data_IF_951579564651
#
_entry.id   IF_951579564651
#
_cell.length_a   1.000
_cell.length_b   1.000
_cell.length_c   1.000
_cell.angle_alpha   90.00
_cell.angle_beta   90.00
_cell.angle_gamma   90.00
#
_symmetry.space_group_name_H-M   'P 1'
#
loop_
_entity.id
_entity.type
_entity.pdbx_description
1 polymer ?
#
# COMPACT_ATOMS: atom_id res chain seq x y z
N UNK A 1 35.53 30.84 45.94
CA UNK A 1 35.55 31.94 44.83
C UNK A 1 35.64 30.85 43.23
N UNK A 2 35.93 29.75 43.65
CA UNK A 2 36.44 28.53 42.15
C UNK A 2 35.26 27.91 41.89
N UNK A 3 33.66 27.76 42.19
CA UNK A 3 32.93 26.80 41.58
C UNK A 3 31.62 27.34 40.74
N UNK A 4 31.55 28.33 40.67
CA UNK A 4 30.60 29.34 40.52
C UNK A 4 30.79 29.75 38.49
N UNK A 5 32.09 29.76 38.04
CA UNK A 5 32.68 29.62 36.49
C UNK A 5 32.12 28.93 35.89
N UNK A 6 32.09 27.49 36.39
CA UNK A 6 32.38 26.50 35.53
C UNK A 6 30.61 25.92 35.29
N UNK A 7 29.24 26.48 35.74
CA UNK A 7 28.18 26.11 35.45
C UNK A 7 27.84 27.43 34.68
N UNK A 8 28.27 28.78 34.54
CA UNK A 8 28.07 29.80 33.37
C UNK A 8 28.53 29.53 32.31
N UNK A 9 29.01 28.41 32.14
CA UNK A 9 29.86 28.15 30.89
C UNK A 9 29.09 26.82 30.26
N UNK A 10 28.32 25.92 31.51
CA UNK A 10 27.61 24.87 30.52
C UNK A 10 26.26 25.06 29.83
N UNK A 11 25.39 26.30 30.29
CA UNK A 11 24.45 26.69 29.99
C UNK A 11 24.62 27.32 28.46
N UNK A 12 25.49 28.19 28.13
CA UNK A 12 24.93 28.29 26.80
C UNK A 12 25.36 26.99 25.30
N UNK A 13 26.39 25.94 26.26
CA UNK A 13 26.81 24.98 25.50
C UNK A 13 25.66 23.83 25.19
N UNK A 14 25.34 23.77 26.38
CA UNK A 14 23.35 22.90 26.21
C UNK A 14 22.49 23.66 25.25
N UNK A 15 22.92 25.15 25.41
CA UNK A 15 21.33 26.23 24.62
C UNK A 15 21.92 25.69 22.84
N UNK A 16 23.74 25.81 22.94
CA UNK A 16 23.79 25.45 21.32
C UNK A 16 24.48 24.24 20.74
N UNK A 17 24.24 23.15 21.68
CA UNK A 17 23.49 21.64 21.68
C UNK A 17 22.40 21.47 20.86
N UNK A 18 21.41 22.22 21.69
CA UNK A 18 19.83 22.23 21.76
C UNK A 18 19.80 22.69 20.21
N UNK A 19 20.44 23.94 20.29
CA UNK A 19 20.01 24.44 18.89
C UNK A 19 20.61 23.92 17.56
N UNK A 20 21.67 23.48 18.26
CA UNK A 20 22.42 22.55 16.94
C UNK A 20 21.37 21.08 16.31
N UNK A 21 21.00 20.54 17.81
CA UNK A 21 20.28 18.94 17.59
C UNK A 21 18.78 19.67 17.10
N UNK A 22 18.11 20.88 17.22
CA UNK A 22 16.85 20.82 16.67
C UNK A 22 17.26 21.63 14.99
N UNK A 23 18.49 22.14 14.60
CA UNK A 23 18.05 22.88 13.59
C UNK A 23 18.56 21.86 12.48
N UNK A 24 19.40 20.59 13.20
CA UNK A 24 19.28 19.14 12.15
C UNK A 24 17.93 18.71 11.80
N UNK A 25 16.69 19.11 12.56
CA UNK A 25 15.55 18.20 12.13
C UNK A 25 14.60 18.85 10.99
N UNK A 26 14.88 20.08 10.73
CA UNK A 26 14.31 20.43 9.74
C UNK A 26 13.95 19.56 8.19
N UNK A 27 12.58 19.46 8.55
CA UNK A 27 11.76 18.69 7.99
C UNK A 27 11.89 19.61 6.27
N UNK A 28 11.66 18.77 5.45
CA UNK A 28 12.47 19.37 3.65
C UNK A 28 11.68 20.35 3.68
N UNK A 29 11.94 21.98 3.43
CA UNK A 29 10.93 22.90 3.24
C UNK A 29 10.50 23.08 1.63
N UNK A 30 9.11 21.68 1.16
CA UNK A 30 8.49 21.82 -0.08
C UNK A 30 8.00 23.03 -0.65
N UNK A 31 7.89 24.78 0.33
CA UNK A 31 7.20 25.65 0.58
C UNK A 31 5.70 25.67 0.96
N UNK A 32 5.48 26.56 1.09
CA UNK A 32 4.00 26.53 1.64
C UNK A 32 2.51 26.13 0.86
N UNK A 33 2.60 25.42 -0.60
CA UNK A 33 1.94 25.17 -1.08
C UNK A 33 1.86 23.30 -1.08
N UNK A 34 2.88 23.09 -0.64
CA UNK A 34 2.96 21.82 -0.65
C UNK A 34 2.08 21.31 0.43
N UNK A 35 1.41 19.85 0.10
CA UNK A 35 0.27 18.98 1.55
C UNK A 35 0.86 17.72 0.77
N UNK A 36 0.87 16.96 2.09
CA UNK A 36 1.46 15.60 1.78
C UNK A 36 0.34 14.75 3.18
N UNK A 37 -0.54 14.29 2.83
CA UNK A 37 -1.48 13.62 4.09
C UNK A 37 -1.29 12.29 4.07
N UNK A 38 -1.32 11.60 4.85
CA UNK A 38 -1.85 10.13 5.20
C UNK A 38 -3.47 9.73 5.22
N UNK A 39 -4.06 9.22 4.50
CA UNK A 39 -5.51 8.84 4.71
C UNK A 39 -5.28 7.62 5.01
N UNK A 40 -6.33 6.91 6.25
CA UNK A 40 -6.49 5.58 7.33
C UNK A 40 -7.71 5.52 7.41
N UNK A 41 -8.08 4.62 6.96
CA UNK A 41 -9.16 3.58 6.98
C UNK A 41 -9.28 3.21 8.01
N UNK A 42 -10.64 3.05 9.08
CA UNK A 42 -10.50 2.67 10.14
C UNK A 42 -12.44 2.20 10.61
N UNK A 43 -11.72 0.95 10.22
CA UNK A 43 -12.91 -0.06 10.25
C UNK A 43 -14.01 0.02 11.11
N UNK A 44 -13.61 -0.15 12.14
CA UNK A 44 -14.82 -0.17 13.29
C UNK A 44 -15.46 1.32 13.89
N UNK A 45 -14.66 2.45 13.79
CA UNK A 45 -15.16 3.40 13.87
C UNK A 45 -15.62 4.13 12.58
N UNK A 46 -15.79 3.95 11.41
CA UNK A 46 -16.65 4.23 10.28
C UNK A 46 -15.88 5.52 9.60
N UNK A 47 -14.79 5.81 9.95
CA UNK A 47 -14.13 7.12 9.62
C UNK A 47 -12.72 6.73 8.71
N UNK A 48 -12.13 7.92 8.26
CA UNK A 48 -11.12 8.13 7.86
C UNK A 48 -10.27 9.44 8.57
N UNK A 49 -9.10 8.66 9.14
CA UNK A 49 -7.73 9.70 9.76
C UNK A 49 -7.23 10.21 9.21
N UNK A 50 -6.78 11.37 8.88
CA UNK A 50 -6.15 12.41 8.16
C UNK A 50 -4.77 12.77 8.81
N UNK A 51 -3.63 12.53 8.29
CA UNK A 51 -2.22 13.04 9.23
C UNK A 51 -1.62 13.68 8.48
N UNK A 52 -1.37 14.79 8.64
CA UNK A 52 -0.39 16.01 8.35
C UNK A 52 0.76 15.34 8.02
N UNK A 53 1.96 14.97 6.99
CA UNK A 53 3.25 14.32 6.70
C UNK A 53 3.82 15.61 7.06
N UNK A 54 3.59 16.89 7.33
CA UNK A 54 4.81 17.83 7.13
C UNK A 54 4.72 18.31 8.65
N UNK A 55 3.88 17.77 9.91
CA UNK A 55 3.88 18.28 10.83
C UNK A 55 4.32 16.74 11.75
N UNK A 56 3.58 15.90 11.43
CA UNK A 56 3.47 14.42 12.01
C UNK A 56 2.50 14.18 13.42
N UNK A 57 1.49 15.71 12.58
CA UNK A 57 0.17 15.22 13.52
C UNK A 57 -1.63 14.88 13.01
N UNK A 58 -2.30 14.56 13.31
CA UNK A 58 -3.40 14.47 13.37
C UNK A 58 -4.08 15.67 12.47
N UNK A 59 -3.84 15.70 11.25
CA UNK A 59 -5.05 16.79 10.51
C UNK A 59 -6.58 17.11 11.04
N UNK A 60 -7.26 15.42 10.68
CA UNK A 60 -8.65 15.71 10.87
C UNK A 60 -9.17 14.01 10.92
N UNK A 61 -10.31 13.76 11.07
CA UNK A 61 -11.20 12.79 11.28
C UNK A 61 -12.35 13.08 10.10
N UNK A 62 -12.70 12.09 9.38
CA UNK A 62 -13.44 12.23 8.51
C UNK A 62 -14.71 11.22 8.40
N UNK A 63 -15.50 11.38 8.64
CA UNK A 63 -16.60 10.35 8.54
C UNK A 63 -17.10 9.74 6.95
N UNK A 64 -17.18 8.44 7.33
CA UNK A 64 -17.68 8.31 5.72
C UNK A 64 -18.74 6.93 6.27
N UNK A 65 -18.50 5.81 5.19
CA UNK A 65 -19.67 4.92 5.06
C UNK A 65 -19.52 3.70 6.24
N UNK A 66 -20.23 2.91 6.43
CA UNK A 66 -20.14 1.53 7.10
C UNK A 66 -18.86 0.77 6.85
N UNK A 67 -18.03 0.31 7.74
CA UNK A 67 -16.64 -0.52 7.18
C UNK A 67 -16.02 -0.27 6.33
N UNK A 68 -14.94 1.00 6.46
CA UNK A 68 -14.43 0.71 5.34
C UNK A 68 -13.45 -0.18 5.19
N UNK A 69 -12.79 -0.72 4.40
CA UNK A 69 -11.87 -1.60 4.11
C UNK A 69 -10.70 -1.15 3.42
N UNK A 70 -10.86 -0.53 1.90
CA UNK A 70 -10.16 -0.33 1.07
C UNK A 70 -10.09 1.08 0.59
N UNK A 71 -8.53 1.86 0.50
CA UNK A 71 -8.55 2.70 -0.03
C UNK A 71 -7.81 3.53 -0.81
N UNK A 72 -7.75 3.95 -1.94
CA UNK A 72 -6.92 4.54 -3.04
C UNK A 72 -6.85 5.82 -3.20
N UNK A 73 -5.73 6.09 -3.82
CA UNK A 73 -5.39 7.91 -4.08
C UNK A 73 -5.73 8.27 -5.87
N UNK A 74 -6.14 9.05 -6.38
CA UNK A 74 -5.87 9.72 -7.59
C UNK A 74 -4.68 9.96 -7.99
N UNK A 75 -3.89 9.23 -9.14
CA UNK A 75 -2.96 9.95 -9.14
C UNK A 75 -2.84 11.19 -10.20
N UNK A 76 -3.71 12.38 -10.42
CA UNK A 76 -4.24 12.69 -11.64
C UNK A 76 -4.75 13.91 -10.98
N UNK A 77 -5.63 13.43 -9.78
CA UNK A 77 -6.69 14.04 -9.04
C UNK A 77 -6.33 14.13 -7.80
N UNK A 78 -6.89 15.23 -6.73
CA UNK A 78 -6.69 15.27 -5.56
C UNK A 78 -7.58 14.96 -4.79
N UNK A 79 -8.06 14.10 -4.89
CA UNK A 79 -9.21 12.63 -4.69
C UNK A 79 -8.53 11.37 -3.72
N UNK A 80 -9.27 11.18 -2.93
CA UNK A 80 -9.44 9.51 -2.45
C UNK A 80 -10.38 8.91 -2.52
N UNK A 81 -10.87 7.62 -2.85
CA UNK A 81 -11.83 6.85 -2.71
C UNK A 81 -11.35 5.41 -1.45
N UNK A 82 -12.45 5.98 -0.80
CA UNK A 82 -12.68 4.95 0.64
C UNK A 82 -13.95 3.71 0.02
N UNK A 83 -13.55 2.28 -0.11
CA UNK A 83 -14.61 1.63 0.16
C UNK A 83 -15.59 0.78 1.64
N UNK A 84 -16.63 1.25 1.50
CA UNK A 84 -16.99 1.17 2.92
C UNK A 84 -18.08 -0.11 2.66
N UNK A 85 -17.64 -1.87 3.08
CA UNK A 85 -18.35 -2.78 2.91
C UNK A 85 -19.22 -2.69 3.69
N UNK A 86 -19.82 -2.15 4.47
CA UNK A 86 -21.14 -2.20 4.74
C UNK A 86 -21.77 -1.19 4.89
N UNK A 87 -21.77 0.03 3.77
CA UNK A 87 -22.88 0.66 3.40
C UNK A 87 -23.31 0.45 1.71
N UNK A 88 -21.87 -0.66 1.52
CA UNK A 88 -21.99 -1.05 -0.25
C UNK A 88 -21.43 0.42 -1.60
N UNK A 89 -20.99 0.94 -0.74
CA UNK A 89 -20.56 2.53 -1.27
C UNK A 89 -19.10 2.64 -1.58
N UNK A 90 -19.04 3.80 -1.72
CA UNK A 90 -17.47 4.26 -1.90
C UNK A 90 -17.55 5.72 -1.67
N UNK A 91 -16.90 6.20 -0.68
CA UNK A 91 -16.89 7.85 -0.52
C UNK A 91 -15.60 8.04 -1.45
N UNK A 92 -15.77 9.30 -2.06
CA UNK A 92 -14.99 10.22 -2.86
C UNK A 92 -14.56 11.35 -1.88
N UNK A 93 -13.27 10.99 -0.85
CA UNK A 93 -12.94 12.48 -0.42
C UNK A 93 -12.44 13.56 -1.18
N UNK A 94 -12.56 14.88 -0.84
CA UNK A 94 -11.80 16.07 -1.49
C UNK A 94 -10.50 16.14 -1.30
N UNK A 95 -9.14 15.90 -1.26
CA UNK A 95 -7.96 15.67 -0.57
C UNK A 95 -7.07 17.38 -0.29
N UNK A 96 -8.00 18.28 -0.60
CA UNK A 96 -7.57 20.06 -0.78
C UNK A 96 -8.50 20.19 0.90
N UNK A 97 -9.82 19.71 0.95
CA UNK A 97 -10.63 19.91 1.78
C UNK A 97 -10.60 19.19 2.71
N UNK A 98 -10.50 18.21 3.09
CA UNK A 98 -10.28 16.61 3.40
C UNK A 98 -11.74 16.35 3.80
N UNK A 99 -12.20 16.23 2.78
CA UNK A 99 -14.20 16.20 3.21
C UNK A 99 -14.50 15.53 2.22
N UNK A 100 -15.52 14.64 2.56
CA UNK A 100 -16.54 13.69 1.58
C UNK A 100 -16.99 14.71 0.47
N UNK A 101 -17.23 14.67 -0.84
CA UNK A 101 -17.28 14.87 -2.07
C UNK A 101 -18.29 14.67 -2.46
N UNK A 102 -18.48 13.51 -2.48
CA UNK A 102 -19.35 12.70 -2.83
C UNK A 102 -19.07 10.73 -2.49
N UNK A 103 -20.52 10.16 -2.83
CA UNK A 103 -20.89 9.41 -2.21
C UNK A 103 -21.37 8.60 -3.46
N UNK A 104 -20.90 7.23 -3.77
CA UNK A 104 -21.50 6.26 -5.00
C UNK A 104 -21.90 4.90 -4.71
N UNK A 105 -22.79 4.79 -4.85
CA UNK A 105 -23.48 3.40 -4.70
C UNK A 105 -22.87 2.12 -5.65
N UNK A 106 -22.32 1.23 -4.92
CA UNK A 106 -21.76 0.25 -5.41
C UNK A 106 -22.24 -1.26 -5.39
N UNK A 107 -22.35 -2.42 -5.72
CA UNK A 107 -22.85 -3.79 -5.43
C UNK A 107 -22.57 -4.31 -4.05
N UNK A 108 -23.11 -5.20 -3.48
CA UNK A 108 -23.10 -5.63 -2.09
C UNK A 108 -21.38 -5.91 -1.42
N UNK A 109 -21.05 -5.73 -0.14
CA UNK A 109 -19.95 -6.54 0.30
C UNK A 109 -18.29 -6.17 -1.01
N UNK A 110 -18.55 -4.70 -1.12
CA UNK A 110 -17.67 -3.93 -1.84
C UNK A 110 -16.26 -3.93 -0.89
N UNK A 111 -15.10 -4.73 -1.22
CA UNK A 111 -13.67 -5.10 -0.47
C UNK A 111 -12.21 -4.10 -0.91
N UNK A 112 -12.24 -4.07 -1.92
CA UNK A 112 -11.01 -3.50 -2.88
C UNK A 112 -11.25 -2.53 -4.07
N UNK A 113 -10.57 -1.41 -3.62
CA UNK A 113 -10.62 -0.46 -5.32
C UNK A 113 -8.64 0.01 -5.74
N UNK A 114 -9.67 -0.40 -7.04
CA UNK A 114 -8.35 0.30 -7.69
C UNK A 114 -8.48 1.50 -8.94
N UNK A 115 -7.94 2.04 -8.96
CA UNK A 115 -7.91 3.62 -9.64
C UNK A 115 -6.75 3.04 -10.99
N UNK A 116 -7.52 3.70 -12.14
CA UNK A 116 -6.44 3.95 -13.65
C UNK A 116 -5.72 4.42 -13.40
N UNK A 117 -3.88 4.43 -13.97
CA UNK A 117 -2.91 5.21 -13.98
C UNK A 117 -3.40 6.64 -14.06
N UNK A 118 -4.56 7.00 -15.56
CA UNK A 118 -4.91 7.92 -15.94
C UNK A 118 -5.99 8.85 -15.55
N UNK A 119 -6.39 8.30 -14.18
CA UNK A 119 -7.17 8.72 -13.18
C UNK A 119 -8.84 8.49 -13.36
N UNK A 120 -8.92 8.43 -14.25
CA UNK A 120 -10.36 7.92 -14.87
C UNK A 120 -11.19 7.01 -14.49
N UNK A 121 -10.59 5.91 -14.23
CA UNK A 121 -11.78 5.08 -14.16
C UNK A 121 -11.56 4.15 -12.50
N UNK A 122 -11.86 3.81 -11.66
CA UNK A 122 -11.93 2.94 -10.57
C UNK A 122 -12.71 1.51 -10.58
N UNK A 123 -12.09 0.45 -10.71
CA UNK A 123 -12.58 -0.73 -10.16
C UNK A 123 -12.93 -1.15 -8.61
N UNK A 124 -14.06 -1.50 -8.35
CA UNK A 124 -14.29 -2.29 -6.97
C UNK A 124 -14.93 -3.47 -6.92
N UNK A 125 -13.73 -4.58 -6.79
CA UNK A 125 -14.32 -5.29 -5.98
C UNK A 125 -15.50 -5.70 -4.97
N UNK A 126 -16.59 -6.58 -5.99
CA UNK A 126 -17.95 -6.69 -4.44
C UNK A 126 -18.05 -8.27 -4.14
N UNK A 127 -17.19 -8.56 -3.16
CA UNK A 127 -17.27 -10.11 -2.35
C UNK A 127 -18.47 -10.53 -2.79
N UNK A 128 -19.57 -9.41 -2.09
CA UNK A 128 -20.93 -10.45 -1.53
C UNK A 128 -21.43 -10.49 -2.76
N UNK A 129 -21.35 -9.97 -3.84
CA UNK A 129 -21.91 -9.79 -5.72
C UNK A 129 -21.61 -10.69 -6.68
N UNK A 130 -20.21 -11.07 -6.33
CA UNK A 130 -19.86 -11.47 -7.40
C UNK A 130 -19.56 -10.81 -8.79
N UNK A 131 -19.21 -9.57 -8.47
CA UNK A 131 -18.67 -8.49 -9.49
C UNK A 131 -18.24 -7.53 -9.24
N UNK A 132 -17.30 -6.75 -10.61
CA UNK A 132 -16.86 -6.12 -10.14
C UNK A 132 -17.34 -4.54 -10.62
N UNK A 133 -17.67 -3.49 -9.75
CA UNK A 133 -18.09 -2.23 -10.09
C UNK A 133 -17.27 -1.25 -10.79
N UNK A 134 -17.81 -0.84 -12.21
CA UNK A 134 -16.57 0.57 -12.76
C UNK A 134 -16.85 1.55 -12.27
N UNK A 135 -16.53 2.57 -12.01
CA UNK A 135 -16.52 3.89 -11.68
C UNK A 135 -16.20 4.76 -13.07
N UNK A 136 -16.64 5.53 -13.46
CA UNK A 136 -16.25 7.00 -13.92
C UNK A 136 -16.13 7.91 -13.11
N UNK A 137 -14.49 8.38 -13.05
CA UNK A 137 -14.58 9.11 -11.81
C UNK A 137 -14.62 10.68 -11.92
N UNK A 138 -14.83 10.71 -13.42
CA UNK A 138 -15.40 12.30 -14.03
C UNK A 138 -16.92 12.10 -13.78
N UNK A 139 -17.41 11.50 -13.60
CA UNK A 139 -19.06 11.52 -13.95
C UNK A 139 -19.49 11.32 -12.42
N UNK A 140 -19.11 10.42 -11.27
CA UNK A 140 -19.07 10.02 -9.81
C UNK A 140 -20.20 8.86 -10.23
N UNK A 141 -20.01 8.03 -11.36
CA UNK A 141 -21.10 6.92 -11.20
C UNK A 141 -20.82 6.02 -11.85
N UNK A 142 -21.15 4.52 -11.29
CA UNK A 142 -20.98 3.30 -11.57
C UNK A 142 -21.85 3.33 -13.55
N UNK A 143 -20.50 3.11 -14.51
CA UNK A 143 -20.74 2.93 -15.75
C UNK A 143 -21.08 1.56 -15.97
N UNK A 144 -20.51 0.56 -15.71
CA UNK A 144 -20.83 -1.12 -15.77
C UNK A 144 -20.47 -1.07 -14.52
N UNK A 145 -21.07 -2.56 -14.66
CA UNK A 145 -20.87 -3.97 -13.78
C UNK A 145 -20.45 -5.04 -14.23
N UNK A 146 -19.27 -6.01 -14.00
CA UNK A 146 -18.48 -7.13 -14.99
C UNK A 146 -19.08 -8.28 -13.80
N UNK A 147 -19.52 -9.10 -14.31
CA UNK A 147 -19.52 -10.47 -13.72
C UNK A 147 -18.48 -11.23 -13.77
N UNK A 148 -18.48 -11.53 -12.42
CA UNK A 148 -16.44 -12.46 -12.01
C UNK A 148 -16.72 -13.39 -11.74
N UNK A 149 -15.77 -14.05 -11.09
CA UNK A 149 -16.13 -15.68 -9.68
C UNK A 149 -16.58 -15.24 -9.03
N UNK A 150 -16.74 -15.83 -8.07
CA UNK A 150 -17.30 -16.44 -6.13
C UNK A 150 -16.38 -15.23 -5.46
N UNK A 151 -17.19 -14.78 -4.17
CA UNK A 151 -16.15 -13.44 -3.48
C UNK A 151 -14.98 -12.84 -3.77
N UNK A 152 -14.92 -12.25 -5.07
CA UNK A 152 -14.41 -11.34 -5.51
C UNK A 152 -13.21 -10.34 -4.40
N UNK A 153 -11.78 -10.68 -4.44
CA UNK A 153 -10.76 -10.10 -3.88
C UNK A 153 -10.43 -9.05 -4.40
N UNK A 154 -9.54 -8.64 -4.98
CA UNK A 154 -8.88 -7.64 -5.45
C UNK A 154 -9.78 -7.82 -7.13
N UNK A 155 -9.19 -6.15 -7.60
CA UNK A 155 -9.42 -5.86 -9.36
C UNK A 155 -8.47 -5.03 -9.24
N UNK A 156 -6.95 -5.29 -9.85
CA UNK A 156 -6.07 -4.56 -9.95
C UNK A 156 -6.23 -4.38 -11.58
N UNK A 157 -6.02 -3.24 -11.83
CA UNK A 157 -5.58 -2.26 -13.35
C UNK A 157 -4.36 -2.25 -13.47
N UNK A 158 -4.20 -2.85 -15.13
CA UNK A 158 -2.73 -2.60 -15.82
C UNK A 158 -2.62 -1.43 -15.61
N UNK A 159 -1.52 -1.54 -15.92
CA UNK A 159 -0.88 0.22 -15.97
C UNK A 159 -1.19 0.91 -17.42
N UNK A 160 -1.20 0.03 -18.38
CA UNK A 160 -1.97 0.56 -19.41
C UNK A 160 -3.32 0.59 -19.54
N UNK A 161 -3.96 0.48 -18.16
CA UNK A 161 -5.42 0.73 -18.64
C UNK A 161 -6.22 0.04 -19.44
N UNK A 162 -5.55 -1.63 -19.90
CA UNK A 162 -6.35 -1.79 -20.82
C UNK A 162 -7.04 -3.46 -20.31
N UNK A 163 -6.38 -3.66 -18.88
CA UNK A 163 -6.57 -5.10 -18.23
C UNK A 163 -7.04 -4.66 -17.56
N UNK A 164 -8.03 -5.86 -16.74
CA UNK A 164 -8.54 -5.94 -14.92
C UNK A 164 -7.94 -7.03 -14.79
N UNK A 165 -7.52 -7.33 -13.76
CA UNK A 165 -7.06 -8.67 -13.37
C UNK A 165 -7.95 -9.28 -11.65
N UNK A 166 -8.54 -9.83 -11.58
CA UNK A 166 -9.73 -10.21 -10.16
C UNK A 166 -9.43 -11.27 -9.67
N UNK A 167 -9.03 -11.24 -8.47
CA UNK A 167 -8.59 -13.06 -7.84
C UNK A 167 -9.60 -13.16 -7.18
N UNK A 168 -10.51 -14.32 -7.72
CA UNK A 168 -11.81 -15.00 -6.81
C UNK A 168 -11.82 -15.88 -6.18
N UNK A 169 -11.44 -15.67 -4.88
CA UNK A 169 -11.58 -16.05 -3.69
C UNK A 169 -12.16 -17.64 -3.28
N UNK A 170 -13.60 -17.61 -3.91
CA UNK A 170 -14.75 -18.52 -3.56
C UNK A 170 -14.26 -19.60 -4.47
N UNK A 171 -14.09 -19.63 -5.63
CA UNK A 171 -14.06 -20.35 -6.72
C UNK A 171 -11.98 -21.00 -7.73
N UNK A 172 -11.34 -20.25 -6.84
CA UNK A 172 -9.74 -20.57 -6.86
C UNK A 172 -9.65 -19.90 -8.48
N UNK A 173 -9.98 -19.12 -9.21
CA UNK A 173 -9.99 -18.53 -10.50
C UNK A 173 -9.79 -17.19 -10.24
N UNK A 174 -9.02 -16.26 -11.25
CA UNK A 174 -8.98 -15.42 -11.86
C UNK A 174 -9.43 -14.73 -13.02
N UNK A 175 -10.51 -13.83 -12.78
CA UNK A 175 -11.32 -13.26 -14.22
C UNK A 175 -9.88 -12.40 -14.72
N UNK A 176 -9.96 -12.48 -16.27
CA UNK A 176 -9.62 -11.13 -17.07
C UNK A 176 -10.24 -10.38 -17.29
N UNK A 177 -10.54 -9.02 -17.27
CA UNK A 177 -11.30 -8.52 -17.77
C UNK A 177 -10.84 -7.44 -19.12
N UNK A 178 -11.44 -7.25 -19.81
CA UNK A 178 -10.85 -5.90 -21.03
C UNK A 178 -11.85 -4.98 -20.67
N UNK A 179 -10.78 -3.76 -20.38
CA UNK A 179 -11.32 -2.79 -19.28
C UNK A 179 -12.57 -1.74 -20.60
N UNK A 180 -12.41 -1.78 -21.67
CA UNK A 180 -12.72 -1.10 -22.68
C UNK A 180 -14.13 -1.45 -22.91
N UNK A 181 -14.16 -2.83 -23.57
CA UNK A 181 -15.44 -3.56 -23.65
C UNK A 181 -16.15 -3.84 -22.18
N UNK A 182 -15.56 -3.83 -21.30
CA UNK A 182 -16.00 -4.09 -19.53
C UNK A 182 -16.76 -5.47 -20.08
N UNK A 183 -16.22 -6.34 -20.41
CA UNK A 183 -16.59 -7.83 -20.11
C UNK A 183 -15.13 -8.84 -19.58
N UNK A 184 -15.75 -9.77 -18.87
CA UNK A 184 -14.51 -10.81 -19.08
C UNK A 184 -14.49 -11.53 -20.58
N UNK A 185 -12.51 -11.43 -20.87
CA UNK A 185 -12.49 -12.17 -21.35
C UNK A 185 -11.58 -13.74 -21.34
N UNK A 186 -11.53 -14.01 -20.16
CA UNK A 186 -10.44 -15.13 -19.66
C UNK A 186 -11.06 -14.91 -18.17
N UNK A 187 -11.76 -16.38 -17.80
CA UNK A 187 -11.63 -16.97 -16.49
C UNK A 187 -10.70 -18.07 -16.47
N UNK A 188 -9.33 -17.78 -15.65
CA UNK A 188 -8.07 -18.82 -15.62
C UNK A 188 -8.23 -19.59 -13.96
N UNK A 189 -7.91 -20.69 -14.29
CA UNK A 189 -7.79 -22.11 -12.81
C UNK A 189 -6.50 -21.66 -12.40
N UNK A 190 -6.51 -21.27 -11.27
CA UNK A 190 -4.90 -20.88 -10.52
C UNK A 190 -5.12 -22.02 -9.71
N UNK A 191 -3.98 -21.30 -8.26
CA UNK A 191 -3.93 -21.75 -7.01
C UNK A 191 -5.51 -21.81 -6.09
N UNK A 192 -4.92 -22.16 -4.97
CA UNK A 192 -6.15 -21.59 -4.10
C UNK A 192 -6.52 -20.93 -3.52
N UNK A 193 -7.59 -20.46 -2.95
CA UNK A 193 -7.29 -18.79 -2.31
C UNK A 193 -6.73 -17.61 -2.86
N UNK A 194 -6.56 -17.31 -3.84
CA UNK A 194 -6.00 -15.70 -4.60
C UNK A 194 -6.01 -15.16 -4.41
N UNK A 195 -5.39 -14.03 -3.44
CA UNK A 195 -5.60 -12.88 -2.73
C UNK A 195 -5.12 -11.78 -3.13
N UNK A 196 -3.98 -11.53 -3.32
CA UNK A 196 -3.41 -10.47 -3.75
C UNK A 196 -2.91 -10.57 -5.58
N UNK A 197 -2.81 -9.38 -6.01
CA UNK A 197 -2.36 -8.95 -7.51
C UNK A 197 -1.38 -8.24 -7.47
N UNK A 198 -0.44 -8.24 -8.46
CA UNK A 198 0.27 -7.33 -9.68
C UNK A 198 0.57 -7.85 -10.36
N UNK A 199 0.32 -6.47 -11.55
CA UNK A 199 0.32 -6.79 -12.73
C UNK A 199 2.02 -5.83 -13.30
N UNK A 200 2.96 -6.21 -14.15
CA UNK A 200 4.21 -5.50 -14.37
C UNK A 200 3.79 -4.53 -14.98
N UNK A 201 4.86 -3.73 -14.82
CA UNK A 201 4.84 -2.28 -15.43
C UNK A 201 4.68 -2.18 -16.87
N UNK A 202 5.46 -2.92 -17.82
CA UNK A 202 4.87 -3.03 -19.35
C UNK A 202 3.69 -4.04 -19.66
N UNK A 203 2.68 -4.10 -18.50
CA UNK A 203 1.54 -4.99 -18.40
C UNK A 203 1.15 -6.11 -19.41
N UNK A 204 2.19 -7.24 -19.79
CA UNK A 204 2.50 -8.59 -19.95
C UNK A 204 1.90 -9.44 -19.13
N UNK A 205 2.42 -9.31 -17.95
CA UNK A 205 2.11 -10.25 -16.90
C UNK A 205 1.56 -9.93 -15.94
N UNK A 206 0.76 -10.87 -15.10
CA UNK A 206 0.43 -10.53 -13.32
C UNK A 206 1.01 -11.66 -12.45
N UNK A 207 1.06 -11.66 -11.48
CA UNK A 207 1.21 -12.23 -10.69
C UNK A 207 0.08 -12.36 -9.34
N UNK A 208 -0.32 -13.50 -9.19
CA UNK A 208 -1.35 -13.68 -7.77
C UNK A 208 -1.02 -14.28 -6.78
N UNK A 209 -0.77 -13.69 -6.03
CA UNK A 209 -0.52 -14.64 -4.67
C UNK A 209 -1.92 -15.36 -3.80
N UNK A 210 -1.73 -17.15 -3.94
CA UNK A 210 -2.45 -17.91 -3.19
C UNK A 210 -2.15 -18.32 -2.12
N UNK A 211 -3.08 -18.08 -0.80
CA UNK A 211 -2.52 -18.04 0.48
C UNK A 211 -3.11 -19.37 0.74
N UNK A 212 -4.20 -20.41 -0.08
CA UNK A 212 -4.50 -21.70 0.49
C UNK A 212 -3.71 -22.98 -0.22
N UNK A 213 -2.22 -22.50 -1.12
CA UNK A 213 -1.57 -23.36 -1.74
C UNK A 213 -0.20 -23.36 -1.49
N UNK A 214 0.23 -22.44 -0.97
CA UNK A 214 1.41 -21.89 -0.75
C UNK A 214 1.93 -21.44 -2.07
N UNK A 215 1.09 -20.88 -3.05
CA UNK A 215 2.02 -20.55 -4.60
C UNK A 215 1.62 -18.92 -4.93
N UNK A 216 2.44 -18.75 -6.10
CA UNK A 216 2.06 -17.77 -6.93
C UNK A 216 1.87 -18.14 -7.93
N UNK A 217 0.60 -17.74 -8.73
CA UNK A 217 0.36 -17.80 -10.19
C UNK A 217 0.89 -16.68 -10.95
N UNK A 218 2.07 -17.00 -12.01
CA UNK A 218 1.98 -16.23 -13.28
C UNK A 218 1.16 -16.63 -14.14
N UNK A 219 1.00 -15.21 -14.83
CA UNK A 219 0.01 -15.29 -16.27
C UNK A 219 -0.01 -14.31 -16.94
N UNK A 220 0.10 -14.64 -17.84
CA UNK A 220 0.29 -14.33 -19.24
C UNK A 220 -0.78 -13.41 -19.79
N UNK A 221 -1.05 -12.06 -19.66
CA UNK A 221 -1.78 -11.17 -20.21
C UNK A 221 -1.79 -10.76 -21.65
N UNK A 222 -2.66 -10.91 -22.37
CA UNK A 222 -3.42 -10.67 -23.82
C UNK A 222 -2.61 -9.53 -24.36
N UNK A 223 -1.12 -9.94 -25.91
CA UNK A 223 -0.62 -8.84 -26.02
C UNK A 223 -1.50 -8.92 -27.34
N UNK A 224 -2.43 -8.10 -28.11
CA UNK A 224 -2.77 -7.93 -29.56
C UNK A 224 -3.77 -9.11 -30.00
N UNK A 225 -4.34 -9.59 -30.87
CA UNK A 225 -5.28 -10.32 -31.67
C UNK A 225 -4.83 -11.77 -31.22
N UNK A 226 -3.43 -12.22 -31.36
CA UNK A 226 -3.34 -13.48 -31.49
C UNK A 226 -2.89 -14.39 -30.07
N UNK A 227 -2.52 -13.61 -29.15
CA UNK A 227 -2.22 -14.49 -27.87
C UNK A 227 -3.23 -14.11 -27.35
N UNK A 228 -3.22 -15.25 -26.18
CA UNK A 228 -4.31 -15.95 -25.24
C UNK A 228 -3.72 -15.21 -23.88
N UNK A 229 -4.80 -14.99 -22.79
CA UNK A 229 -4.64 -14.68 -20.99
C UNK A 229 -4.64 -16.44 -20.75
N UNK A 230 -3.22 -16.57 -19.97
CA UNK A 230 -3.20 -18.16 -19.79
C UNK A 230 -2.35 -18.38 -18.43
N UNK A 231 -2.27 -19.02 -17.74
CA UNK A 231 -1.40 -19.44 -16.62
C UNK A 231 0.02 -19.92 -17.41
N UNK A 232 0.99 -19.01 -16.67
CA UNK A 232 2.39 -19.94 -17.23
C UNK A 232 2.98 -20.46 -16.20
N UNK A 233 3.35 -20.44 -14.83
CA UNK A 233 3.72 -20.68 -14.18
C UNK A 233 2.97 -21.14 -13.02
N UNK A 234 2.61 -22.24 -11.48
CA UNK A 234 2.47 -22.42 -10.55
C UNK A 234 4.08 -22.01 -9.63
N UNK A 235 4.27 -21.29 -9.28
CA UNK A 235 5.78 -21.28 -8.47
C UNK A 235 5.62 -21.12 -6.77
N UNK A 236 6.00 -22.24 -6.38
CA UNK A 236 6.45 -22.66 -4.72
C UNK A 236 7.08 -22.10 -4.28
N UNK A 237 6.22 -21.07 -3.09
CA UNK A 237 6.90 -20.03 -1.88
C UNK A 237 6.66 -20.59 -0.64
N UNK A 238 6.83 -19.56 0.17
CA UNK A 238 6.91 -19.90 1.56
C UNK A 238 4.92 -20.21 1.87
N UNK A 239 4.81 -20.58 3.04
CA UNK A 239 3.52 -21.05 3.72
C UNK A 239 2.50 -19.63 3.68
N UNK A 240 1.34 -19.55 3.19
CA UNK A 240 0.42 -18.37 3.55
C UNK A 240 0.70 -17.02 2.22
N UNK A 241 1.32 -16.85 1.01
CA UNK A 241 1.42 -15.70 0.74
C UNK A 241 0.44 -14.88 0.78
N UNK A 242 0.56 -13.77 1.60
CA UNK A 242 -0.54 -12.98 1.47
C UNK A 242 -0.15 -11.58 1.35
N UNK A 243 0.81 -11.11 0.48
CA UNK A 243 1.31 -9.94 -0.34
C UNK A 243 2.43 -9.70 -1.26
N UNK A 244 2.02 -9.38 -2.08
CA UNK A 244 3.10 -9.08 -3.22
C UNK A 244 3.75 -7.74 -3.72
N UNK A 245 5.30 -7.51 -3.12
CA UNK A 245 5.58 -6.36 -3.60
C UNK A 245 6.54 -6.61 -4.55
N UNK A 246 6.55 -5.95 -5.63
CA UNK A 246 7.22 -6.02 -7.02
C UNK A 246 8.01 -4.61 -7.15
N UNK A 247 9.21 -4.55 -7.27
CA UNK A 247 10.16 -3.73 -7.70
C UNK A 247 9.25 -2.71 -8.60
N UNK A 248 9.44 -1.34 -8.49
CA UNK A 248 9.22 -0.42 -9.94
C UNK A 248 9.98 -0.97 -11.28
N UNK A 249 11.35 -1.37 -11.47
CA UNK A 249 11.04 -1.56 -12.52
C UNK A 249 10.58 -3.19 -13.01
N UNK A 250 9.99 -3.98 -12.09
CA UNK A 250 9.66 -5.05 -13.01
C UNK A 250 10.04 -6.13 -12.78
N UNK A 251 11.81 -6.41 -12.25
CA UNK A 251 12.96 -6.93 -12.56
C UNK A 251 12.07 -8.40 -11.68
N UNK A 252 12.47 -7.87 -10.33
CA UNK A 252 11.48 -8.66 -8.82
C UNK A 252 10.29 -8.93 -8.07
N UNK A 253 9.92 -9.74 -7.95
CA UNK A 253 8.70 -10.20 -7.08
C UNK A 253 8.70 -10.34 -5.62
N UNK A 254 8.76 -9.47 -4.35
CA UNK A 254 8.98 -10.42 -2.94
C UNK A 254 7.71 -10.40 -2.46
N UNK A 255 7.26 -11.88 -2.04
CA UNK A 255 6.01 -12.27 -1.65
C UNK A 255 6.18 -12.44 -0.32
N UNK A 256 5.42 -11.96 0.88
CA UNK A 256 5.11 -11.74 2.48
C UNK A 256 4.55 -13.29 2.62
N UNK A 257 5.14 -14.05 2.72
CA UNK A 257 4.90 -15.43 3.14
C UNK A 257 4.55 -15.65 4.64
N UNK A 258 3.46 -15.35 5.24
CA UNK A 258 2.94 -14.83 6.88
C UNK A 258 3.16 -16.38 7.48
N UNK A 259 3.31 -17.24 7.16
CA UNK A 259 3.38 -18.79 8.16
C UNK A 259 4.85 -19.40 7.72
N UNK A 260 5.45 -18.73 7.06
CA UNK A 260 6.86 -18.86 7.13
C UNK A 260 7.58 -18.49 7.75
N UNK A 261 7.32 -16.74 8.16
CA UNK A 261 8.49 -15.84 8.44
C UNK A 261 9.36 -15.18 8.04
N UNK A 262 9.06 -15.49 6.20
CA UNK A 262 9.75 -15.36 5.17
C UNK A 262 9.07 -14.23 4.57
N UNK A 263 10.27 -13.68 3.38
CA UNK A 263 9.77 -13.66 1.86
C UNK A 263 10.33 -14.38 1.39
N UNK A 264 9.63 -14.82 -0.10
CA UNK A 264 10.60 -15.31 -0.92
C UNK A 264 10.64 -14.32 -1.83
N UNK A 265 11.48 -14.48 -3.17
CA UNK A 265 11.84 -13.37 -4.21
C UNK A 265 11.60 -14.40 -5.30
N UNK A 266 11.24 -13.84 -6.40
CA UNK A 266 10.62 -14.22 -7.71
C UNK A 266 11.13 -13.11 -8.81
N UNK A 267 12.24 -14.13 -9.44
CA UNK A 267 12.64 -13.37 -10.81
C UNK A 267 11.54 -13.84 -11.80
N UNK A 268 10.96 -12.05 -12.08
CA UNK A 268 9.47 -12.08 -13.02
C UNK A 268 9.80 -12.36 -14.79
N UNK A 269 11.01 -12.11 -14.52
CA UNK A 269 11.50 -12.82 -16.40
C UNK A 269 11.45 -14.10 -16.88
N UNK A 270 11.71 -15.12 -16.21
CA UNK A 270 11.86 -16.01 -16.29
C UNK A 270 11.23 -17.21 -15.39
N UNK A 271 9.90 -16.73 -14.55
CA UNK A 271 9.27 -17.10 -13.83
C UNK A 271 10.09 -18.21 -12.48
N UNK A 272 10.94 -17.68 -11.92
CA UNK A 272 11.72 -18.81 -11.02
C UNK A 272 11.88 -17.93 -9.70
N UNK A 273 11.45 -18.89 -8.95
CA UNK A 273 11.67 -18.63 -7.31
C UNK A 273 13.02 -18.85 -6.64
N UNK A 274 14.23 -17.37 -6.77
CA UNK A 274 15.33 -17.28 -7.06
C UNK A 274 15.93 -17.50 -5.43
N UNK A 275 15.45 -17.10 -4.35
CA UNK A 275 15.52 -16.91 -3.21
C UNK A 275 14.19 -16.66 -2.09
N UNK A 276 14.62 -17.10 -0.69
CA UNK A 276 13.87 -16.61 0.68
C UNK A 276 14.76 -16.11 1.37
N UNK A 277 14.22 -15.24 2.55
CA UNK A 277 14.92 -14.39 3.77
C UNK A 277 13.89 -14.49 4.51
N UNK A 278 14.52 -14.75 5.90
CA UNK A 278 13.85 -14.28 7.29
C UNK A 278 13.14 -12.88 7.68
N UNK A 279 12.41 -12.38 7.57
CA UNK A 279 12.01 -10.84 7.81
C UNK A 279 11.38 -10.92 9.29
N UNK A 280 10.99 -11.68 9.88
CA UNK A 280 10.12 -11.48 11.40
C UNK A 280 8.75 -11.90 11.22
N UNK A 281 8.54 -11.98 12.38
CA UNK A 281 6.53 -13.48 12.51
C UNK A 281 6.07 -12.36 11.67
N UNK A 282 5.11 -13.26 10.70
CA UNK A 282 3.97 -12.87 9.92
C UNK A 282 4.27 -12.17 9.24
N UNK A 283 4.80 -12.28 8.11
CA UNK A 283 5.28 -10.82 7.58
C UNK A 283 3.90 -10.52 6.12
N UNK A 284 3.51 -9.08 6.81
CA UNK A 284 1.88 -9.20 6.05
C UNK A 284 1.68 -8.33 4.85
N UNK A 285 2.67 -7.46 4.82
CA UNK A 285 2.71 -6.32 3.80
C UNK A 285 4.47 -5.93 3.69
N UNK A 286 4.76 -5.69 2.13
CA UNK A 286 5.72 -5.45 1.71
C UNK A 286 5.68 -3.82 1.34
N UNK A 287 6.62 -3.14 1.31
CA UNK A 287 6.57 -1.74 0.13
C UNK A 287 8.52 -1.90 -0.25
N UNK A 288 8.07 -1.17 -1.71
CA UNK A 288 9.45 -1.28 -2.51
C UNK A 288 9.85 0.21 -2.58
N UNK A 289 11.39 0.91 -2.48
CA UNK A 289 11.75 2.24 -2.66
C UNK A 289 11.28 2.19 -4.24
N UNK A 290 11.31 3.35 -4.50
CA UNK A 290 11.37 3.76 -6.31
C UNK A 290 13.04 3.50 -6.57
N UNK A 291 13.80 3.81 -6.01
CA UNK A 291 15.54 3.08 -6.79
C UNK A 291 15.83 1.63 -6.25
N UNK A 292 14.54 0.92 -6.17
CA UNK A 292 14.63 -0.98 -5.92
C UNK A 292 15.59 -1.21 -4.79
N UNK A 293 15.88 -0.02 -3.59
CA UNK A 293 17.35 -0.74 -2.79
C UNK A 293 16.42 -1.45 -2.13
N UNK A 294 15.63 -1.16 -1.31
CA UNK A 294 14.87 -1.18 0.12
C UNK A 294 13.50 -2.04 -0.01
N UNK A 295 13.84 -2.64 0.87
CA UNK A 295 11.82 -3.34 0.90
C UNK A 295 12.05 -3.23 2.74
N UNK A 296 10.95 -2.77 2.90
CA UNK A 296 10.41 -2.31 4.34
C UNK A 296 9.13 -3.65 4.13
N UNK A 297 9.04 -4.10 5.27
CA UNK A 297 8.11 -5.40 5.77
C UNK A 297 7.30 -5.24 7.20
N UNK A 298 5.90 -5.37 6.75
CA UNK A 298 5.68 -5.58 8.08
C UNK A 298 5.15 -6.63 8.42
N UNK A 299 5.54 -6.93 9.97
CA UNK A 299 5.77 -8.47 10.61
C UNK A 299 5.06 -7.88 11.69
N UNK A 300 3.71 -8.58 12.10
CA UNK A 300 1.90 -8.58 12.20
C UNK A 300 2.23 -9.64 13.40
N UNK A 301 3.28 -10.47 13.92
CA UNK A 301 2.76 -11.49 14.51
C UNK A 301 4.13 -10.75 15.56
N UNK A 302 5.53 -9.99 15.21
CA UNK A 302 6.55 -9.34 16.20
C UNK A 302 6.31 -7.96 16.36
N UNK A 303 5.64 -7.52 16.13
CA UNK A 303 5.40 -5.38 16.13
C UNK A 303 6.35 -5.29 15.76
N UNK A 304 6.80 -5.43 14.37
CA UNK A 304 7.74 -4.35 13.86
C UNK A 304 7.81 -4.53 12.49
N UNK A 305 8.86 -3.49 12.01
CA UNK A 305 9.16 -3.40 10.62
C UNK A 305 10.83 -3.87 10.55
N UNK A 306 11.00 -4.93 9.12
CA UNK A 306 12.16 -5.38 8.85
C UNK A 306 12.26 -4.30 7.66
N UNK A 307 13.58 -3.53 7.85
CA UNK A 307 14.33 -3.22 6.52
C UNK A 307 15.12 -4.40 5.81
N UNK A 308 15.03 -4.81 4.77
CA UNK A 308 15.71 -5.43 3.65
C UNK A 308 16.13 -4.86 2.86
N UNK A 309 17.71 -4.96 2.35
CA UNK A 309 18.19 -4.18 1.49
C UNK A 309 18.56 -5.25 0.42
N UNK A 310 18.20 -4.93 -0.94
CA UNK A 310 17.85 -5.71 -2.04
C UNK A 310 18.92 -6.14 -2.19
N UNK A 311 20.00 -5.43 -2.97
CA UNK A 311 21.19 -5.20 -3.34
C UNK A 311 22.41 -6.09 -2.36
N UNK A 312 21.99 -5.98 -1.26
CA UNK A 312 22.99 -7.21 -0.37
C UNK A 312 21.95 -8.38 -0.17
N UNK A 313 21.28 -8.43 -0.49
CA UNK A 313 20.07 -10.05 0.20
C UNK A 313 19.68 -9.77 1.40
N UNK A 314 19.56 -9.07 2.46
CA UNK A 314 19.76 -9.17 3.81
C UNK A 314 19.21 -8.19 3.95
N UNK A 315 18.34 -8.61 5.54
CA UNK A 315 18.01 -7.81 6.80
C UNK A 315 18.78 -7.09 7.38
N UNK A 316 18.64 -5.60 7.30
CA UNK A 316 19.72 -4.80 8.05
C UNK A 316 19.09 -4.09 8.75
N UNK A 317 18.09 -3.85 9.18
CA UNK A 317 17.32 -3.42 10.47
C UNK A 317 16.22 -4.45 10.77
N UNK A 318 15.23 -4.02 12.21
CA UNK A 318 14.35 -4.00 12.37
C UNK A 318 13.88 -3.35 13.47
N UNK A 319 12.90 -2.58 13.57
CA UNK A 319 12.80 -1.59 14.50
C UNK A 319 10.66 -1.89 15.06
N UNK A 320 10.63 -2.15 15.89
CA UNK A 320 9.98 -1.73 17.38
C UNK A 320 8.85 -1.15 16.29
N UNK A 321 7.56 -1.28 16.62
CA UNK A 321 6.47 -0.37 16.08
C UNK A 321 5.09 -0.92 17.03
N UNK A 322 3.68 -0.01 16.30
CA UNK A 322 3.08 -0.28 17.74
C UNK A 322 2.01 -1.92 17.59
N UNK A 323 1.14 -2.29 18.09
CA UNK A 323 1.01 -3.54 18.08
C UNK A 323 0.39 -4.35 16.37
N UNK A 324 0.54 -5.54 15.88
CA UNK A 324 -0.09 -6.03 14.40
C UNK A 324 0.47 -5.29 13.37
N UNK A 325 1.11 -4.56 13.48
CA UNK A 325 1.26 -3.95 11.74
C UNK A 325 0.77 -4.75 10.95
N UNK A 326 -0.34 -4.23 9.96
CA UNK A 326 -0.86 -4.79 8.62
C UNK A 326 -0.43 -3.68 7.55
N UNK A 327 -0.39 -2.56 7.35
CA UNK A 327 -0.38 -2.21 6.38
C UNK A 327 0.88 -1.11 6.44
N UNK A 328 1.58 -0.74 5.68
CA UNK A 328 2.84 -0.07 5.02
C UNK A 328 2.72 1.04 3.78
N UNK A 329 2.90 2.16 4.66
CA UNK A 329 2.94 3.02 3.06
C UNK A 329 4.37 4.53 3.22
N UNK A 330 4.77 4.56 2.19
CA UNK A 330 5.77 5.23 2.32
C UNK A 330 5.46 6.79 1.62
N UNK A 331 5.97 8.03 2.29
CA UNK A 331 6.01 9.45 1.99
C UNK A 331 6.66 9.81 0.45
N UNK A 332 5.99 10.59 -0.02
CA UNK A 332 6.31 10.84 -1.17
C UNK A 332 8.17 11.21 -1.90
N UNK A 333 8.89 11.56 -0.42
CA UNK A 333 9.99 11.38 -0.47
C UNK A 333 10.78 10.37 0.01
N UNK A 334 10.31 9.19 0.37
CA UNK A 334 10.60 8.04 0.93
C UNK A 334 11.42 8.51 1.96
N UNK A 335 11.45 9.46 2.80
CA UNK A 335 12.38 9.91 3.87
C UNK A 335 11.13 9.05 5.39
N UNK A 336 10.25 8.91 4.94
CA UNK A 336 9.67 8.43 6.04
C UNK A 336 8.29 6.81 5.92
N UNK A 337 8.57 6.05 6.66
CA UNK A 337 7.66 4.69 6.41
C UNK A 337 6.45 4.88 7.41
N UNK A 338 5.09 5.06 7.17
CA UNK A 338 4.00 4.91 7.83
C UNK A 338 3.32 3.22 7.96
N UNK A 339 3.42 2.73 9.32
CA UNK A 339 2.91 1.38 9.70
C UNK A 339 2.10 1.42 10.12
N UNK A 340 0.59 0.73 10.10
CA UNK A 340 -0.21 0.74 10.30
C UNK A 340 -0.42 -0.31 11.54
N UNK A 341 -0.58 0.08 12.97
CA UNK A 341 -0.61 -0.83 14.02
C UNK A 341 -1.98 -0.80 14.23
N UNK A 342 -2.57 -2.28 13.32
CA UNK A 342 -4.00 -2.58 13.62
C UNK A 342 -4.80 -2.63 15.18
N UNK A 343 -4.06 -3.18 15.79
CA UNK A 343 -4.67 -3.54 16.85
C UNK A 343 -3.88 -2.46 17.95
N UNK A 344 -3.29 -1.99 17.76
CA UNK A 344 -2.46 -0.23 18.70
C UNK A 344 -3.42 0.65 18.27
N UNK A 345 -4.24 0.71 16.95
CA UNK A 345 -5.10 1.69 16.36
C UNK A 345 -4.36 3.15 16.83
N UNK A 346 -2.94 3.18 15.78
CA UNK A 346 -2.17 4.12 15.56
C UNK A 346 -1.64 3.73 14.37
N UNK A 347 -0.71 5.07 14.12
CA UNK A 347 0.46 4.54 12.76
C UNK A 347 1.62 4.76 13.40
N UNK A 348 2.63 3.76 12.96
CA UNK A 348 3.86 4.33 13.82
C UNK A 348 5.13 5.44 12.31
N UNK A 349 5.62 5.92 12.70
CA UNK A 349 6.41 7.12 11.99
C UNK A 349 7.99 6.44 12.19
N UNK A 350 8.51 5.81 10.94
CA UNK A 350 10.01 5.62 11.11
C UNK A 350 10.30 6.44 10.31
N UNK A 351 11.42 7.11 10.56
CA UNK A 351 12.26 8.62 9.99
C UNK A 351 13.57 6.78 9.00
N UNK A 352 14.13 7.66 7.77
CA UNK A 352 14.89 7.13 7.16
C UNK A 352 16.21 8.43 7.17
N UNK A 353 17.30 8.01 7.41
CA UNK A 353 18.23 8.88 7.19
C UNK A 353 19.07 8.49 6.59
N UNK A 354 19.10 9.43 5.49
CA UNK A 354 20.61 9.01 4.70
C UNK A 354 21.79 10.09 5.50
N UNK A 355 22.41 9.33 5.87
CA UNK A 355 23.96 10.66 6.23
C UNK A 355 24.35 11.04 5.15
N UNK A 356 25.45 11.99 5.09
CA UNK A 356 26.53 12.77 3.97
C UNK A 356 27.22 11.22 3.55
N UNK A 357 27.72 11.80 2.31
CA UNK A 357 28.95 10.34 1.85
C UNK A 357 29.36 9.38 2.58
N UNK A 358 29.05 8.22 2.85
CA UNK A 358 29.98 7.04 3.40
C UNK A 358 29.63 7.32 4.64
N UNK A 359 28.26 7.54 5.51
CA UNK A 359 27.87 7.10 6.34
C UNK A 359 26.82 5.63 6.15
N UNK A 360 26.27 5.02 7.07
CA UNK A 360 25.32 3.96 6.85
C UNK A 360 23.85 4.71 6.99
N UNK A 361 23.04 4.54 6.06
CA UNK A 361 21.64 4.35 6.55
C UNK A 361 20.88 3.88 7.64
N UNK A 362 20.73 5.48 8.32
CA UNK A 362 20.06 5.39 9.88
C UNK A 362 18.48 5.11 9.63
N UNK A 363 17.94 4.34 10.87
CA UNK A 363 16.71 4.48 10.63
C UNK A 363 15.88 4.50 12.26
N UNK A 364 15.04 5.18 12.39
CA UNK A 364 14.88 5.27 14.12
C UNK A 364 12.94 5.82 13.96
N UNK A 365 12.72 5.37 14.60
CA UNK A 365 11.39 5.52 15.02
C UNK A 365 10.97 7.22 15.59
N UNK A 366 10.27 7.97 14.49
CA UNK A 366 9.96 9.30 15.38
C UNK A 366 9.05 9.89 16.12
N UNK A 367 7.87 8.95 15.59
CA UNK A 367 6.06 9.17 16.62
C UNK A 367 5.67 7.71 16.48
N UNK A 368 4.40 7.87 17.00
CA UNK A 368 3.40 7.09 16.90
C UNK A 368 2.07 7.93 17.08
N UNK A 369 1.16 8.42 15.82
CA UNK A 369 0.05 9.11 15.74
C UNK A 369 -1.49 8.23 15.86
N UNK A 370 -1.83 8.41 16.89
CA UNK A 370 -3.16 7.58 17.19
C UNK A 370 -4.39 8.09 15.53
N UNK A 371 -4.77 6.83 15.81
CA UNK A 371 -6.25 6.91 14.52
C UNK A 371 -7.28 6.58 15.24
N UNK A 372 -8.17 5.81 14.00
CA UNK A 372 -9.32 5.13 14.85
C UNK A 372 -9.46 3.84 15.15
N UNK A 373 -10.62 3.05 15.39
CA UNK A 373 -10.41 2.00 15.97
C UNK A 373 -10.34 0.86 14.78
N UNK A 374 -9.25 -0.23 14.34
CA UNK A 374 -8.88 -1.12 13.65
C UNK A 374 -8.94 -0.74 12.12
N UNK A 375 -7.55 0.04 12.05
CA UNK A 375 -7.25 0.73 11.19
C UNK A 375 -6.63 -0.46 10.02
N UNK A 376 -6.85 -0.44 8.86
CA UNK A 376 -7.36 -1.35 7.83
C UNK A 376 -6.29 -1.38 6.74
N UNK A 377 -6.57 0.12 5.94
CA UNK A 377 -5.92 0.61 5.13
C UNK A 377 -5.31 1.98 4.99
N UNK A 378 -4.09 2.10 4.28
CA UNK A 378 -3.29 3.28 4.47
C UNK A 378 -2.63 3.80 2.86
N UNK A 379 -3.10 5.22 2.30
CA UNK A 379 -2.76 5.46 1.26
C UNK A 379 -1.68 6.96 1.52
N UNK A 380 -0.93 7.17 0.84
CA UNK A 380 -0.60 8.77 0.99
C UNK A 380 -0.71 9.49 -0.09
N UNK A 381 -0.96 10.71 0.38
CA UNK A 381 -1.23 11.92 -0.90
C UNK A 381 -0.60 12.97 -1.21
N UNK A 382 0.13 13.74 -1.79
CA UNK A 382 1.16 14.86 -1.79
C UNK A 382 0.69 15.32 -2.85
N UNK A 383 0.16 16.64 -3.14
CA UNK A 383 0.30 17.92 -4.20
C UNK A 383 0.23 19.53 -3.79
N UNK A 384 -0.06 19.87 -4.57
CA UNK A 384 0.31 21.24 -4.59
C UNK A 384 -0.67 22.01 -4.49
N UNK A 385 -1.46 23.07 -3.76
CA UNK A 385 -2.62 23.74 -3.63
C UNK A 385 -2.01 24.96 -4.73
N UNK A 386 -3.02 25.40 -5.78
CA UNK A 386 -2.89 26.58 -6.85
C UNK A 386 -2.75 27.84 -6.06
N UNK A 387 -1.92 28.25 -6.28
CA UNK A 387 -1.52 29.60 -5.30
C UNK A 387 -3.03 30.36 -5.66
N UNK A 388 -3.81 30.73 -4.93
CA UNK A 388 -5.06 31.98 -4.80
C UNK A 388 -4.26 33.25 -5.29
#
# INVERSE_FOLDING_TARGET
MRKFLFIIFLIPLLGALGWWYFRERKLPDYGPAYREYAYVTNGKSNTVSVIDLRTFEPAKTIAVGLSPTGVAANSKKNEIYVVNSGSSNVSVIDAEKNAVAATIGVHGRPYFIDVSEDGKRAYVANSGSANVSVIDLEKRAVVGNVRVGSAPGLARVSPDGATVVVSNRGDNTVSVIDAKLLQVRATLQVCAQPEDIVVLPDSSKAFVACSGSSQVASIALKDGAESADRVLALLDVGRTPVNLALKPDGGELMVCDFDSDSISIIETANDEVGSSAVVGQHPARGVITRDNSRLYVSNFGSDSVAVYDIDLGRRIATLAVGSRPEGLALSQDENYVLALDTQAGDVTVIQRRTPRKLEPTEYSLLTMIPVGLQPNGIVVKAFRIAGR
#
